data_IF_441318887508
#
_entry.id   IF_441318887508
#
_cell.length_a   1.000
_cell.length_b   1.000
_cell.length_c   1.000
_cell.angle_alpha   90.00
_cell.angle_beta   90.00
_cell.angle_gamma   90.00
#
_symmetry.space_group_name_H-M   'P 1'
#
loop_
_entity.id
_entity.type
_entity.pdbx_description
1 polymer ?
#
# COMPACT_ATOMS: atom_id res chain seq x y z
N UNK A 1 -1.05 35.30 -4.68
CA UNK A 1 -2.54 34.85 -4.19
C UNK A 1 -2.39 35.68 -2.52
N UNK A 2 -3.70 35.95 -2.12
CA UNK A 2 -3.36 36.43 -0.29
C UNK A 2 -2.62 35.39 0.71
N UNK A 3 -1.65 35.11 1.06
CA UNK A 3 -1.37 34.50 2.11
C UNK A 3 0.28 34.36 2.01
N UNK A 4 1.18 34.63 1.06
CA UNK A 4 2.20 34.44 0.28
C UNK A 4 3.38 34.51 1.47
N UNK A 5 3.67 33.72 2.58
CA UNK A 5 5.34 33.46 3.05
C UNK A 5 6.11 33.12 1.73
N UNK A 6 6.77 33.74 1.15
CA UNK A 6 7.80 33.23 0.46
C UNK A 6 7.48 33.83 -1.33
N UNK A 7 8.54 33.95 -2.32
CA UNK A 7 8.47 34.14 -3.15
C UNK A 7 6.87 34.47 -4.48
N UNK A 8 5.96 34.83 -3.82
CA UNK A 8 4.47 34.43 -4.49
C UNK A 8 3.96 34.53 -5.53
N UNK A 9 5.03 34.71 -6.62
CA UNK A 9 4.29 34.79 -7.86
C UNK A 9 4.60 32.99 -8.73
N UNK A 10 5.00 32.57 -7.77
CA UNK A 10 4.79 30.87 -8.49
C UNK A 10 3.99 30.10 -7.59
N UNK A 11 3.55 30.31 -6.72
CA UNK A 11 2.32 29.40 -6.11
C UNK A 11 0.92 29.62 -6.57
N UNK A 12 0.58 29.40 -6.68
CA UNK A 12 -1.40 29.19 -6.80
C UNK A 12 -2.18 28.48 -5.77
N UNK A 13 -2.96 29.88 -5.33
CA UNK A 13 -3.66 29.56 -4.02
C UNK A 13 -3.11 30.03 -2.88
N UNK A 14 -3.56 29.38 -1.26
CA UNK A 14 -3.54 30.33 -0.17
C UNK A 14 -2.29 28.99 0.74
N UNK A 15 -1.80 29.32 1.77
CA UNK A 15 -1.00 28.96 2.48
C UNK A 15 0.13 28.24 1.86
N UNK A 16 0.60 28.05 1.05
CA UNK A 16 1.42 27.20 0.66
C UNK A 16 2.79 27.93 0.82
N UNK A 17 3.86 26.53 1.13
CA UNK A 17 5.54 27.47 1.38
C UNK A 17 6.34 26.82 0.20
N UNK A 18 7.20 27.32 -0.29
CA UNK A 18 7.94 27.17 -1.14
C UNK A 18 7.75 27.31 -3.02
N UNK A 19 8.50 26.39 -3.78
CA UNK A 19 7.26 27.00 -5.40
C UNK A 19 6.76 26.01 -6.07
N UNK A 20 5.88 26.93 -6.79
CA UNK A 20 5.05 25.48 -7.98
C UNK A 20 4.25 25.13 -7.18
N UNK A 21 3.80 25.05 -6.15
CA UNK A 21 2.79 24.64 -5.22
C UNK A 21 1.15 24.91 -5.96
N UNK A 22 0.31 24.24 -6.11
CA UNK A 22 -1.45 24.79 -6.36
C UNK A 22 -2.06 24.38 -5.25
N UNK A 23 -2.82 25.19 -4.73
CA UNK A 23 -4.34 24.51 -3.90
C UNK A 23 -3.66 25.33 -2.27
N UNK A 24 -3.75 24.46 -1.74
CA UNK A 24 -3.93 25.02 -0.35
C UNK A 24 -2.62 24.27 0.86
N UNK A 25 -2.29 24.89 1.67
CA UNK A 25 -1.34 24.11 2.82
C UNK A 25 -0.22 23.71 2.50
N UNK A 26 0.17 23.44 1.04
CA UNK A 26 1.43 22.57 0.43
C UNK A 26 2.69 23.02 1.07
N UNK A 27 3.40 22.24 1.58
CA UNK A 27 5.30 22.51 1.86
C UNK A 27 5.55 22.11 1.08
N UNK A 28 6.64 22.47 0.35
CA UNK A 28 7.69 22.15 -0.76
C UNK A 28 7.53 22.58 -2.08
N UNK A 29 7.37 22.07 -3.16
CA UNK A 29 7.71 22.07 -4.49
C UNK A 29 6.90 21.20 -5.05
N UNK A 30 6.39 22.12 -6.88
CA UNK A 30 5.57 21.32 -7.36
C UNK A 30 4.45 20.10 -6.57
N UNK A 31 3.52 20.40 -5.33
CA UNK A 31 2.37 20.08 -5.13
C UNK A 31 1.42 20.74 -5.66
N UNK A 32 0.60 19.85 -5.83
CA UNK A 32 -0.85 19.96 -5.85
C UNK A 32 -2.07 19.53 -5.24
N UNK A 33 -2.91 20.12 -4.94
CA UNK A 33 -4.10 19.52 -3.79
C UNK A 33 -3.75 20.62 -2.49
N UNK A 34 -3.85 19.52 -1.28
CA UNK A 34 -4.10 20.14 -0.02
C UNK A 34 -3.34 19.99 0.67
N UNK A 35 -2.29 20.12 1.74
CA UNK A 35 -1.64 20.06 3.04
C UNK A 35 -0.47 18.76 2.74
N UNK A 36 -0.10 18.79 1.17
CA UNK A 36 1.26 18.08 0.68
C UNK A 36 2.55 18.78 1.59
N UNK A 37 3.42 17.62 1.71
CA UNK A 37 5.03 17.96 2.30
C UNK A 37 5.58 17.29 1.70
N UNK A 38 6.67 17.84 0.79
CA UNK A 38 7.42 17.08 -0.10
C UNK A 38 7.66 17.24 -1.33
N UNK A 39 7.78 16.58 -2.19
CA UNK A 39 8.01 17.05 -3.99
C UNK A 39 6.89 16.38 -5.25
N UNK A 40 6.11 17.27 -5.57
CA UNK A 40 5.55 16.49 -6.77
C UNK A 40 4.49 15.26 -6.35
N UNK A 41 3.98 15.89 -5.08
CA UNK A 41 2.64 15.15 -4.70
C UNK A 41 1.61 16.06 -5.43
N UNK A 42 0.43 14.80 -5.74
CA UNK A 42 -1.00 15.50 -6.17
C UNK A 42 -1.92 14.76 -5.37
N UNK A 43 -3.40 15.92 -4.99
CA UNK A 43 -3.94 14.97 -4.32
C UNK A 43 -4.23 15.70 -2.14
N UNK A 44 -4.10 14.78 -1.81
CA UNK A 44 -4.29 15.38 0.08
C UNK A 44 -3.71 15.09 1.01
N UNK A 45 -2.96 15.61 1.68
CA UNK A 45 -2.01 15.06 3.37
C UNK A 45 -1.07 13.97 3.07
N UNK A 46 0.02 13.43 1.59
CA UNK A 46 0.56 13.31 1.42
C UNK A 46 1.78 13.45 1.85
N UNK A 47 3.21 12.73 1.98
CA UNK A 47 3.97 12.75 2.24
C UNK A 47 5.37 13.00 1.94
N UNK A 48 6.61 13.28 1.21
CA UNK A 48 7.72 12.72 0.70
C UNK A 48 7.27 13.08 -0.86
N UNK A 49 7.52 12.17 -2.13
CA UNK A 49 7.85 12.52 -3.67
C UNK A 49 7.13 11.64 -4.58
N UNK A 50 6.52 12.70 -5.37
CA UNK A 50 5.28 11.77 -6.54
C UNK A 50 4.28 10.93 -6.08
N UNK A 51 3.68 11.25 -4.51
CA UNK A 51 2.53 10.31 -4.81
C UNK A 51 1.31 11.47 -5.23
N UNK A 52 0.08 10.07 -5.28
CA UNK A 52 -1.05 10.94 -5.54
C UNK A 52 -1.71 10.36 -5.24
N UNK A 53 -3.04 11.06 -4.83
CA UNK A 53 -3.92 10.36 -4.17
C UNK A 53 -4.36 11.01 -2.70
N UNK A 54 -4.10 10.45 -1.31
CA UNK A 54 -4.68 10.77 -0.16
C UNK A 54 -3.79 9.85 0.86
N UNK A 55 -3.11 10.50 1.64
CA UNK A 55 -2.76 10.52 3.15
C UNK A 55 -1.15 9.52 2.86
N UNK A 56 -0.53 9.61 1.77
CA UNK A 56 0.28 8.65 1.34
C UNK A 56 1.53 9.13 2.01
N UNK A 57 2.01 8.53 2.29
CA UNK A 57 3.80 8.91 3.23
C UNK A 57 4.78 7.97 2.83
N UNK A 58 6.22 8.28 1.68
CA UNK A 58 7.41 8.01 0.89
C UNK A 58 7.40 8.09 -0.54
N UNK A 59 7.65 7.42 -1.50
CA UNK A 59 7.94 7.55 -2.43
C UNK A 59 6.86 6.81 -3.40
N UNK A 60 6.14 7.58 -4.44
CA UNK A 60 5.73 7.10 -5.75
C UNK A 60 4.28 6.48 -5.52
N UNK A 61 3.76 6.57 -4.47
CA UNK A 61 2.44 5.83 -3.95
C UNK A 61 1.18 6.07 -4.92
N UNK A 62 0.51 5.74 -4.88
CA UNK A 62 -0.60 5.66 -5.97
C UNK A 62 -2.19 5.21 -5.44
N UNK A 63 -3.40 6.05 -4.46
CA UNK A 63 -4.28 5.42 -3.98
C UNK A 63 -4.28 6.19 -2.72
N UNK A 64 -4.87 5.81 -1.87
CA UNK A 64 -5.28 6.46 -0.42
C UNK A 64 -3.94 5.54 0.87
N UNK A 65 -3.77 6.05 1.64
CA UNK A 65 -3.27 5.07 3.04
C UNK A 65 -1.67 4.46 2.88
N UNK A 66 -1.16 4.77 1.86
CA UNK A 66 0.00 3.90 1.62
C UNK A 66 1.26 4.63 2.55
N UNK A 67 2.26 3.55 3.06
CA UNK A 67 3.62 4.14 3.44
C UNK A 67 4.73 2.86 2.84
N UNK A 68 5.54 3.82 2.29
CA UNK A 68 6.84 3.38 1.53
C UNK A 68 6.93 3.85 0.04
N UNK A 69 7.30 2.27 -0.54
CA UNK A 69 7.44 3.19 -2.09
C UNK A 69 6.58 2.39 -3.25
N UNK A 70 6.27 3.09 -4.56
CA UNK A 70 5.30 1.92 -5.29
C UNK A 70 4.18 1.29 -5.06
N UNK A 71 3.72 1.66 -4.06
CA UNK A 71 1.84 1.18 -3.80
C UNK A 71 1.03 1.78 -4.61
N UNK A 72 0.56 0.86 -5.52
CA UNK A 72 -1.07 1.11 -6.22
C UNK A 72 -2.09 0.80 -5.80
N UNK A 73 -2.54 1.23 -5.08
CA UNK A 73 -4.08 1.04 -4.28
C UNK A 73 -4.11 1.67 -2.71
N UNK A 74 -4.50 0.88 -1.99
CA UNK A 74 -5.09 1.39 -0.59
C UNK A 74 -4.09 0.84 0.43
N UNK A 75 -4.02 1.23 2.11
CA UNK A 75 -3.50 0.81 2.50
C UNK A 75 -2.57 -0.33 2.91
N UNK A 76 -1.39 0.51 1.73
CA UNK A 76 -0.27 -0.95 2.08
C UNK A 76 0.94 0.19 2.88
N UNK A 77 1.34 -1.24 3.32
CA UNK A 77 2.51 -0.61 4.11
C UNK A 77 4.01 -1.81 3.25
N UNK A 78 5.42 -0.69 3.16
CA UNK A 78 6.34 -1.46 2.46
C UNK A 78 6.68 -0.76 0.77
N UNK A 79 6.73 -1.24 -0.09
CA UNK A 79 7.07 -1.71 -1.21
C UNK A 79 6.52 -2.48 -2.60
N UNK A 80 6.39 -1.97 -3.66
CA UNK A 80 5.57 -2.75 -4.75
C UNK A 80 4.42 -3.54 -4.70
N UNK A 81 3.84 -3.14 -3.87
CA UNK A 81 2.53 -3.72 -3.86
C UNK A 81 1.10 -3.11 -4.15
N UNK A 82 0.70 -3.92 -5.13
CA UNK A 82 -0.66 -3.92 -5.55
C UNK A 82 -1.66 -4.30 -5.06
N UNK A 83 -2.64 -3.64 -4.72
CA UNK A 83 -4.37 -3.69 -4.22
C UNK A 83 -4.31 -3.00 -3.28
N UNK A 84 -5.19 -3.48 -1.85
CA UNK A 84 -5.34 -3.02 -0.78
C UNK A 84 -4.74 -4.00 0.45
N UNK A 85 -4.50 -3.31 1.48
CA UNK A 85 -4.28 -3.84 3.09
C UNK A 85 -3.06 -4.85 2.98
N UNK A 86 -1.72 -4.76 1.65
CA UNK A 86 -0.60 -5.58 1.83
C UNK A 86 0.19 -4.91 2.87
N UNK A 87 1.14 -5.81 3.50
CA UNK A 87 2.53 -5.79 4.40
C UNK A 87 3.52 -6.34 3.90
N UNK A 88 4.62 -5.31 3.79
CA UNK A 88 6.01 -6.37 2.92
C UNK A 88 6.05 -5.61 2.30
N UNK A 89 6.44 -6.05 0.78
CA UNK A 89 6.91 -6.30 -0.59
C UNK A 89 6.68 -6.88 -1.39
N UNK A 90 5.76 -6.59 -3.12
CA UNK A 90 5.49 -6.97 -3.98
C UNK A 90 4.76 -7.97 -3.69
N UNK A 91 3.69 -7.87 -3.45
CA UNK A 91 2.40 -8.56 -3.10
C UNK A 91 1.31 -8.03 -3.86
N UNK A 92 1.06 -8.66 -5.38
CA UNK A 92 -0.17 -8.21 -5.74
C UNK A 92 -1.08 -8.79 -5.92
N UNK A 93 -2.47 -7.85 -4.98
CA UNK A 93 -3.44 -8.60 -4.07
C UNK A 93 -3.71 -7.96 -3.22
N UNK A 94 -4.76 -8.38 -2.43
CA UNK A 94 -5.29 -7.81 -1.49
C UNK A 94 -4.85 -8.51 -0.01
N UNK A 95 -4.57 -8.06 0.89
CA UNK A 95 -4.68 -8.63 2.90
C UNK A 95 -3.64 -9.41 2.21
N UNK A 96 -2.17 -9.30 1.66
CA UNK A 96 -1.13 -10.24 2.16
C UNK A 96 0.24 -9.35 3.11
N UNK A 97 0.36 -10.04 3.64
CA UNK A 97 1.95 -9.74 4.65
C UNK A 97 2.94 -11.03 4.65
N UNK A 98 3.93 -10.19 3.76
CA UNK A 98 5.26 -10.56 3.87
C UNK A 98 5.64 -10.35 2.45
N UNK A 99 6.22 -11.20 1.76
CA UNK A 99 6.67 -11.12 0.20
C UNK A 99 6.62 -11.69 -0.59
N UNK A 100 6.68 -11.31 -2.19
CA UNK A 100 6.45 -12.41 -3.40
C UNK A 100 4.84 -12.80 -3.42
N UNK A 101 3.78 -12.39 -2.65
CA UNK A 101 2.50 -13.00 -2.45
C UNK A 101 1.91 -12.68 -3.31
N UNK A 102 1.04 -13.52 -4.62
CA UNK A 102 0.28 -13.49 -5.56
C UNK A 102 -1.35 -13.96 -5.24
N UNK A 103 -1.89 -13.02 -5.15
CA UNK A 103 -3.38 -13.76 -4.95
C UNK A 103 -4.15 -12.64 -3.29
N UNK A 104 -4.68 -13.29 -2.69
CA UNK A 104 -5.33 -12.94 -1.66
C UNK A 104 -5.14 -13.77 -0.83
N UNK A 105 -5.42 -12.53 1.03
CA UNK A 105 -5.31 -13.43 2.32
C UNK A 105 -3.49 -14.24 2.69
N UNK A 106 -2.65 -13.58 1.65
CA UNK A 106 -1.56 -14.73 2.20
C UNK A 106 -0.81 -14.04 3.34
N UNK A 107 -0.31 -14.78 3.84
CA UNK A 107 1.17 -14.27 5.10
C UNK A 107 1.96 -15.61 4.67
N UNK A 108 3.30 -15.04 4.57
CA UNK A 108 4.53 -15.23 4.70
C UNK A 108 5.09 -14.88 3.10
N UNK A 109 6.10 -16.29 2.70
CA UNK A 109 7.02 -16.13 1.38
C UNK A 109 6.52 -16.56 0.20
N UNK A 110 6.05 -15.59 -1.33
CA UNK A 110 6.20 -16.83 -2.34
C UNK A 110 5.33 -17.63 -2.34
N UNK A 111 4.20 -17.08 -2.05
CA UNK A 111 2.75 -17.93 -2.25
C UNK A 111 2.19 -17.60 -3.23
N UNK A 112 1.28 -18.02 -3.96
CA UNK A 112 0.52 -18.49 -4.84
C UNK A 112 -0.65 -18.77 -4.85
N UNK A 113 -1.59 -17.95 -4.68
CA UNK A 113 -3.32 -18.35 -5.16
C UNK A 113 -3.63 -17.64 -3.63
N UNK A 114 -4.86 -18.16 -3.28
CA UNK A 114 -5.55 -17.49 -1.91
C UNK A 114 -5.65 -18.42 -0.75
N UNK A 115 -5.50 -17.58 0.64
CA UNK A 115 -5.43 -17.96 2.11
C UNK A 115 -4.61 -18.91 2.33
N UNK A 116 -3.38 -18.65 1.69
CA UNK A 116 -2.02 -19.21 2.34
C UNK A 116 -0.95 -18.29 3.48
N UNK A 117 -0.23 -19.97 4.16
CA UNK A 117 0.18 -19.18 5.35
C UNK A 117 1.19 -20.49 5.03
N UNK A 118 2.84 -19.71 5.43
CA UNK A 118 4.06 -19.78 4.88
C UNK A 118 4.51 -19.60 3.83
N UNK A 119 5.59 -20.86 3.08
CA UNK A 119 5.92 -20.29 2.34
C UNK A 119 6.71 -20.98 0.80
N UNK A 120 6.50 -20.30 -0.18
CA UNK A 120 6.58 -21.50 -2.11
C UNK A 120 5.24 -22.42 -1.80
N UNK A 121 3.96 -21.70 -1.62
CA UNK A 121 2.67 -22.75 -1.88
C UNK A 121 2.29 -21.78 -3.10
N UNK A 122 1.76 -22.90 -3.86
CA UNK A 122 1.01 -22.79 -5.71
C UNK A 122 -0.09 -23.52 -4.77
N UNK A 123 -1.35 -23.13 -4.68
CA UNK A 123 -2.61 -23.81 -4.35
C UNK A 123 -3.16 -22.86 -3.25
N UNK A 124 -4.33 -22.91 -2.82
CA UNK A 124 -5.18 -22.39 -2.41
C UNK A 124 -5.91 -23.35 -0.57
N UNK A 125 -5.43 -22.32 0.14
CA UNK A 125 -6.04 -22.47 1.12
C UNK A 125 -5.27 -23.81 2.27
N UNK A 126 -3.93 -22.98 2.22
CA UNK A 126 -2.84 -24.11 2.78
C UNK A 126 -2.07 -23.60 3.62
N UNK A 127 -1.68 -24.78 4.37
CA UNK A 127 -0.31 -24.08 5.53
C UNK A 127 0.71 -24.98 5.49
N UNK A 128 2.07 -24.38 5.49
CA UNK A 128 3.48 -24.94 5.69
C UNK A 128 4.27 -24.37 4.35
N UNK A 129 5.04 -25.31 3.90
CA UNK A 129 6.33 -25.29 3.14
C UNK A 129 6.57 -25.90 2.08
N UNK A 130 6.63 -24.92 1.01
CA UNK A 130 6.95 -25.86 -0.79
C UNK A 130 5.71 -27.09 -1.08
N UNK A 131 4.51 -26.51 -1.00
CA UNK A 131 3.22 -27.27 -0.87
C UNK A 131 2.62 -26.63 -2.73
N UNK A 132 2.10 -27.79 -2.88
CA UNK A 132 1.55 -27.83 -4.25
C UNK A 132 0.57 -28.58 -4.69
N UNK A 133 -0.84 -27.55 -4.42
CA UNK A 133 -1.83 -28.21 -4.30
C UNK A 133 -2.97 -27.23 -3.61
N UNK A 134 -4.44 -27.54 -3.80
CA UNK A 134 -5.10 -27.07 -2.89
C UNK A 134 -5.61 -27.63 -1.04
N UNK A 135 -5.77 -27.12 0.24
CA UNK A 135 -6.03 -27.49 1.42
C UNK A 135 -4.89 -28.29 1.93
N UNK A 136 -3.85 -28.20 1.23
CA UNK A 136 -2.60 -28.60 2.22
C UNK A 136 -2.08 -28.26 3.47
N UNK A 137 -1.47 -29.01 4.52
CA UNK A 137 -1.25 -29.10 6.07
C UNK A 137 -2.23 -28.22 6.61
N UNK A 138 -3.44 -29.03 6.15
CA UNK A 138 -4.45 -28.89 7.21
C UNK A 138 -4.35 -29.61 8.38
N UNK A 139 -4.71 -28.97 9.55
CA UNK A 139 -5.09 -30.13 10.90
C UNK A 139 -6.33 -30.64 10.73
N UNK A 140 -6.49 -31.68 10.72
CA UNK A 140 -7.90 -32.59 10.89
C UNK A 140 -8.02 -32.89 12.41
N UNK A 141 -9.26 -32.60 12.39
CA UNK A 141 -10.29 -33.38 14.14
C UNK A 141 -10.95 -34.65 13.40
N UNK A 142 -10.39 -35.85 13.85
CA UNK A 142 -11.25 -37.28 14.12
C UNK A 142 -12.07 -37.35 15.26
N UNK A 143 -13.54 -36.72 14.54
CA UNK A 143 -15.12 -36.69 15.35
C UNK A 143 -15.62 -38.59 14.93
N UNK A 144 -15.26 -39.24 15.80
CA UNK A 144 -16.17 -40.55 15.74
C UNK A 144 -17.56 -40.11 16.61
N UNK A 145 -18.66 -40.22 15.55
CA UNK A 145 -20.23 -40.52 16.08
C UNK A 145 -20.64 -41.61 16.27
N UNK A 146 -20.90 -42.60 17.24
CA UNK A 146 -21.35 -43.68 17.86
C UNK A 146 -22.76 -43.60 17.78
N UNK A 147 -23.64 -43.84 16.83
CA UNK A 147 -25.06 -43.58 17.09
C UNK A 147 -25.84 -45.44 17.36
N UNK A 148 -26.57 -44.63 18.41
CA UNK A 148 -27.11 -46.09 19.41
C UNK A 148 -27.82 -46.89 18.45
#
# INVERSE_FOLDING_TARGET
GNGQIGFGSFNSGSGNIGLFNSGSNNIGFFNSGSGNFGIANSGSFNTGIGNTGNTNTGLFNSGDVNTGAFNPGSFNTGSFNTGSFNTGGFNPGNTNTGYLNIGNYNTGIANTGDVDTGAFITGNYSNGLFLSGDYQGLVGLNLVIDMP
#
